data_IF_775920679755
#
_entry.id   IF_775920679755
#
_cell.length_a   1.000
_cell.length_b   1.000
_cell.length_c   1.000
_cell.angle_alpha   90.00
_cell.angle_beta   90.00
_cell.angle_gamma   90.00
#
_symmetry.space_group_name_H-M   'P 1'
#
loop_
_entity.id
_entity.type
_entity.pdbx_description
1 polymer ?
#
# COMPACT_ATOMS: atom_id res chain seq x y z
N UNK A 1 24.34 6.29 16.92
CA UNK A 1 23.94 6.83 18.57
C UNK A 1 25.65 6.62 18.57
N UNK A 2 25.87 8.50 19.02
CA UNK A 2 27.12 8.48 19.49
C UNK A 2 28.24 8.21 18.50
N UNK A 3 28.09 8.37 17.35
CA UNK A 3 28.93 8.01 16.16
C UNK A 3 28.79 6.93 16.12
N UNK A 4 28.26 5.63 16.68
CA UNK A 4 28.05 4.46 16.15
C UNK A 4 26.69 4.14 14.99
N UNK A 5 27.59 3.61 14.33
CA UNK A 5 26.02 2.83 13.31
C UNK A 5 25.43 1.61 13.88
N UNK A 6 24.09 1.93 14.70
CA UNK A 6 22.76 0.95 15.16
C UNK A 6 22.20 0.62 14.41
N UNK A 7 21.98 1.16 13.45
CA UNK A 7 20.97 0.96 12.33
C UNK A 7 21.46 1.22 10.85
N UNK A 8 21.17 0.34 10.02
CA UNK A 8 21.29 0.79 8.58
C UNK A 8 20.05 0.01 7.51
N UNK A 9 19.46 0.53 6.80
CA UNK A 9 18.21 0.52 5.89
C UNK A 9 18.62 0.73 4.47
N UNK A 10 18.55 -0.47 3.65
CA UNK A 10 18.36 -0.12 2.45
C UNK A 10 19.26 0.40 1.61
N UNK A 11 20.40 0.61 2.34
CA UNK A 11 21.73 0.73 1.23
C UNK A 11 22.58 -0.23 0.14
N UNK A 12 21.94 -1.57 0.88
CA UNK A 12 22.77 -2.81 -0.39
C UNK A 12 21.57 -2.52 -1.68
N UNK A 13 20.30 -2.38 -1.54
CA UNK A 13 18.84 -2.20 -2.29
C UNK A 13 19.47 -1.37 -2.93
N UNK A 14 19.76 0.01 -2.32
CA UNK A 14 19.94 0.98 -3.00
C UNK A 14 20.79 1.08 -4.48
N UNK A 15 22.20 1.05 -3.61
CA UNK A 15 23.42 0.99 -4.60
C UNK A 15 23.15 -0.47 -5.58
N UNK A 16 22.47 -1.23 -5.68
CA UNK A 16 21.92 -2.66 -6.44
C UNK A 16 20.72 -1.88 -8.08
N UNK A 17 20.16 -0.97 -7.45
CA UNK A 17 19.20 0.02 -7.93
C UNK A 17 17.82 -0.70 -7.85
N UNK A 18 17.67 -1.23 -6.79
CA UNK A 18 16.62 -2.54 -6.29
C UNK A 18 15.60 -1.34 -5.58
N UNK A 19 14.72 -1.10 -5.50
CA UNK A 19 13.52 -0.88 -4.24
C UNK A 19 13.42 -1.03 -3.42
N UNK A 20 13.74 0.25 -2.52
CA UNK A 20 14.10 0.63 -1.05
C UNK A 20 12.65 0.20 -0.30
N UNK A 21 11.82 1.24 -0.75
CA UNK A 21 10.46 0.67 0.00
C UNK A 21 10.75 2.20 1.19
N UNK A 22 9.21 2.75 1.59
CA UNK A 22 9.30 3.66 2.49
C UNK A 22 8.30 3.04 3.48
N UNK A 23 8.49 3.21 5.02
CA UNK A 23 8.17 2.51 5.65
C UNK A 23 8.22 3.12 7.23
N UNK A 24 7.80 2.17 8.45
CA UNK A 24 8.25 2.62 9.97
C UNK A 24 9.47 1.54 10.40
N UNK A 25 10.09 2.30 10.30
CA UNK A 25 11.56 1.75 11.20
C UNK A 25 11.30 1.82 12.63
N UNK A 26 11.52 0.94 13.21
CA UNK A 26 12.02 0.48 15.15
C UNK A 26 13.07 0.21 15.54
N UNK A 27 13.96 1.55 16.12
CA UNK A 27 15.59 1.64 16.67
C UNK A 27 15.38 1.40 17.99
N UNK A 28 15.99 -0.09 18.67
CA UNK A 28 16.19 0.43 19.95
C UNK A 28 17.04 1.31 20.41
N UNK A 29 17.15 2.13 20.84
CA UNK A 29 18.04 2.69 21.97
C UNK A 29 18.37 2.51 23.30
N UNK A 30 19.46 2.72 23.91
CA UNK A 30 20.06 2.39 24.77
C UNK A 30 19.31 2.89 26.41
N UNK A 31 19.01 2.52 27.48
CA UNK A 31 18.27 2.40 28.09
C UNK A 31 19.47 2.67 29.77
N UNK A 32 20.13 3.09 29.90
CA UNK A 32 21.07 3.41 30.72
C UNK A 32 20.72 4.72 31.47
N UNK A 33 20.04 5.79 30.85
CA UNK A 33 19.68 7.03 31.42
C UNK A 33 20.59 7.85 31.32
N UNK A 34 21.49 7.90 30.26
CA UNK A 34 22.31 9.09 29.81
C UNK A 34 21.70 10.18 28.99
N UNK A 35 22.37 10.74 28.44
CA UNK A 35 22.02 11.70 26.94
C UNK A 35 22.49 11.12 25.67
N UNK A 36 22.04 10.77 24.91
CA UNK A 36 22.45 10.17 23.66
C UNK A 36 21.94 11.39 22.57
N UNK A 37 23.23 10.76 21.35
CA UNK A 37 23.00 11.82 20.48
C UNK A 37 23.05 11.59 19.36
N UNK A 38 21.37 11.23 18.84
CA UNK A 38 21.25 10.73 17.87
C UNK A 38 21.19 11.08 15.98
N UNK A 39 22.17 10.79 15.52
CA UNK A 39 22.61 11.21 14.14
C UNK A 39 21.86 10.44 13.11
N UNK A 40 21.06 11.02 12.14
CA UNK A 40 20.49 10.83 10.82
C UNK A 40 20.75 10.94 9.97
N UNK A 41 21.01 9.93 9.33
CA UNK A 41 22.20 10.27 7.83
C UNK A 41 20.75 9.45 6.56
N UNK A 42 20.99 10.08 5.68
CA UNK A 42 20.25 9.88 4.43
C UNK A 42 21.34 9.97 3.41
N UNK A 43 20.99 8.94 2.71
CA UNK A 43 21.72 9.10 1.22
C UNK A 43 20.54 9.39 0.32
N UNK A 44 20.76 10.03 -0.45
CA UNK A 44 20.20 10.56 -1.39
C UNK A 44 20.69 10.66 -3.37
N UNK A 45 19.96 9.70 -4.13
CA UNK A 45 20.35 10.19 -5.53
C UNK A 45 20.41 11.81 -5.88
N UNK A 46 21.58 12.34 -6.74
CA UNK A 46 21.74 13.70 -6.79
C UNK A 46 20.28 14.30 -7.44
N UNK A 47 19.43 13.43 -7.84
CA UNK A 47 18.02 13.95 -8.80
C UNK A 47 16.98 13.85 -7.68
N UNK A 48 16.85 13.06 -6.67
CA UNK A 48 15.80 12.96 -5.22
C UNK A 48 16.10 13.36 -4.73
N UNK A 49 14.65 14.47 -4.24
CA UNK A 49 14.47 15.65 -2.76
C UNK A 49 14.37 14.37 -1.61
N UNK A 50 14.66 14.72 -1.00
CA UNK A 50 13.88 14.34 0.45
C UNK A 50 12.38 15.32 0.44
N UNK A 51 11.79 15.29 0.78
CA UNK A 51 10.56 16.47 0.73
C UNK A 51 9.87 16.72 1.86
N UNK A 52 9.91 15.19 2.49
CA UNK A 52 9.12 15.13 4.28
C UNK A 52 9.80 13.96 4.88
N UNK A 53 10.15 14.36 6.12
CA UNK A 53 10.82 13.40 6.58
C UNK A 53 9.23 13.03 7.96
N UNK A 54 9.37 11.98 7.95
CA UNK A 54 7.78 11.63 8.95
C UNK A 54 8.52 11.98 10.41
N UNK A 55 7.29 12.03 10.99
CA UNK A 55 7.49 11.84 12.77
C UNK A 55 8.30 11.20 13.33
N UNK A 56 9.34 11.35 14.17
CA UNK A 56 10.14 10.41 15.19
C UNK A 56 9.10 10.41 16.27
N UNK A 57 9.19 9.12 17.07
CA UNK A 57 8.06 8.70 18.15
C UNK A 57 9.09 7.97 18.74
N UNK A 58 9.42 7.97 20.15
CA UNK A 58 10.14 8.08 21.18
C UNK A 58 8.75 7.04 21.97
N UNK A 59 9.10 6.13 22.12
CA UNK A 59 7.78 5.16 22.56
C UNK A 59 8.16 3.71 23.19
N UNK A 60 7.81 3.16 24.18
CA UNK A 60 8.10 1.82 24.81
C UNK A 60 7.57 0.44 23.79
N UNK A 61 8.97 -0.14 23.21
CA UNK A 61 8.72 -0.96 22.40
C UNK A 61 7.24 -2.02 22.12
N UNK A 62 6.70 -2.26 23.69
CA UNK A 62 5.40 -2.93 23.86
C UNK A 62 4.13 -2.74 23.44
N UNK A 63 4.17 -0.98 23.33
CA UNK A 63 3.48 -0.16 22.85
C UNK A 63 3.13 0.44 21.67
N UNK A 64 4.52 0.17 21.10
CA UNK A 64 4.31 0.86 19.78
C UNK A 64 3.15 0.34 18.47
N UNK A 65 3.33 -1.29 18.73
CA UNK A 65 1.85 -1.26 17.49
C UNK A 65 0.63 -1.25 18.24
N UNK A 66 0.50 -1.12 19.41
CA UNK A 66 -1.11 -0.91 20.07
C UNK A 66 -1.37 0.36 19.75
N UNK A 67 -0.12 1.52 20.01
CA UNK A 67 -0.36 3.25 19.49
C UNK A 67 -0.34 3.29 17.94
N UNK A 68 0.07 2.57 17.16
CA UNK A 68 0.14 3.07 15.87
C UNK A 68 -1.43 2.10 15.28
N UNK A 69 -2.23 1.35 15.71
CA UNK A 69 -2.92 0.36 15.66
C UNK A 69 -4.41 1.40 16.24
N UNK A 70 -4.36 2.05 17.28
CA UNK A 70 -5.28 2.96 17.65
C UNK A 70 -5.30 4.20 17.13
N UNK A 71 -4.21 4.60 16.76
CA UNK A 71 -4.28 5.88 16.05
C UNK A 71 -4.98 5.31 14.23
N UNK A 72 -4.50 4.24 13.79
CA UNK A 72 -5.00 3.91 12.59
C UNK A 72 -6.46 3.36 12.25
N UNK A 73 -7.03 2.95 13.47
CA UNK A 73 -8.41 2.11 14.15
C UNK A 73 -9.01 1.73 12.88
N UNK A 74 -9.32 3.36 12.49
CA UNK A 74 -10.41 3.44 11.53
C UNK A 74 -10.06 3.19 10.15
N UNK A 75 -8.74 3.52 9.32
CA UNK A 75 -8.02 2.82 8.03
C UNK A 75 -8.17 1.41 8.28
N UNK A 76 -7.59 1.21 9.11
CA UNK A 76 -7.51 -0.27 9.23
C UNK A 76 -8.81 -1.42 9.14
N UNK A 77 -9.54 -1.05 9.98
CA UNK A 77 -10.90 -1.27 9.75
C UNK A 77 -11.86 -1.04 8.78
N UNK A 78 -11.59 -0.02 8.25
CA UNK A 78 -12.19 0.41 6.30
C UNK A 78 -11.39 -0.35 5.67
N UNK A 79 -10.26 -1.29 5.23
CA UNK A 79 -9.15 -1.81 4.46
C UNK A 79 -9.56 -2.93 4.96
N UNK A 80 -9.99 -3.45 6.10
CA UNK A 80 -10.43 -4.95 5.91
C UNK A 80 -11.90 -5.15 5.34
N UNK A 81 -12.60 -4.40 5.64
CA UNK A 81 -13.78 -4.42 5.15
C UNK A 81 -13.58 -4.07 3.71
N UNK A 82 -13.17 -3.54 3.02
CA UNK A 82 -12.74 -3.25 1.18
C UNK A 82 -12.07 -4.71 0.89
N UNK A 83 -11.34 -5.40 1.89
CA UNK A 83 -10.96 -6.39 1.12
C UNK A 83 -11.92 -7.28 1.14
N UNK A 84 -12.49 -7.52 2.39
CA UNK A 84 -13.35 -8.81 2.31
C UNK A 84 -14.69 -8.44 1.69
N UNK A 85 -15.34 -7.05 1.14
CA UNK A 85 -16.16 -7.10 0.56
C UNK A 85 -15.83 -7.59 -1.20
N UNK A 86 -14.17 -7.27 -1.33
CA UNK A 86 -13.92 -7.37 -2.42
C UNK A 86 -13.76 -8.95 -2.99
N UNK A 87 -13.36 -9.53 -1.55
CA UNK A 87 -13.11 -10.96 -2.23
C UNK A 87 -14.53 -12.19 -2.10
N UNK A 88 -15.45 -11.50 -1.62
CA UNK A 88 -16.59 -11.83 -1.59
C UNK A 88 -17.30 -11.33 -2.66
N UNK A 89 -17.10 -10.56 -3.72
CA UNK A 89 -17.68 -9.97 -4.66
C UNK A 89 -16.66 -11.04 -6.05
N UNK A 90 -15.66 -11.63 -5.83
CA UNK A 90 -15.23 -12.31 -6.60
C UNK A 90 -15.64 -13.49 -6.57
N UNK A 91 -15.75 -14.27 -5.26
CA UNK A 91 -16.22 -15.63 -4.96
C UNK A 91 -17.94 -15.46 -5.74
N UNK A 92 -18.78 -14.99 -5.80
CA UNK A 92 -20.20 -14.72 -6.12
C UNK A 92 -19.48 -14.17 -7.56
N UNK A 93 -18.94 -13.98 -8.56
CA UNK A 93 -18.44 -13.46 -9.59
C UNK A 93 -18.37 -14.55 -10.35
N UNK A 94 -17.36 -15.63 -9.69
CA UNK A 94 -16.81 -16.54 -9.89
C UNK A 94 -17.63 -17.79 -10.22
N UNK A 95 -18.64 -17.90 -9.01
CA UNK A 95 -19.89 -18.77 -8.54
C UNK A 95 -20.76 -18.56 -10.25
N UNK A 96 -20.96 -17.23 -10.40
CA UNK A 96 -22.02 -17.08 -11.70
C UNK A 96 -21.48 -17.31 -12.62
N UNK A 97 -20.17 -17.05 -12.80
CA UNK A 97 -19.48 -17.44 -14.42
C UNK A 97 -19.33 -19.00 -14.32
N UNK A 98 -19.52 -20.14 -13.61
CA UNK A 98 -19.62 -21.40 -13.84
C UNK A 98 -21.28 -22.12 -13.57
N UNK A 99 -22.41 -20.95 -13.71
CA UNK A 99 -23.78 -20.85 -14.09
C UNK A 99 -24.08 -20.53 -15.34
N UNK A 100 -23.07 -20.12 -16.37
CA UNK A 100 -23.34 -19.31 -17.75
C UNK A 100 -23.55 -17.86 -17.68
N UNK A 101 -23.99 -17.28 -16.20
CA UNK A 101 -24.52 -15.97 -16.28
C UNK A 101 -23.13 -14.95 -16.26
N UNK A 102 -22.93 -14.15 -17.28
CA UNK A 102 -21.65 -13.04 -17.17
C UNK A 102 -22.36 -12.08 -16.68
N UNK A 103 -21.66 -12.54 -15.49
CA UNK A 103 -21.56 -11.09 -14.22
C UNK A 103 -20.06 -10.47 -14.27
N UNK A 104 -19.31 -10.02 -15.68
CA UNK A 104 -17.97 -9.69 -15.38
C UNK A 104 -17.83 -8.40 -14.62
N UNK A 105 -18.87 -7.52 -14.22
CA UNK A 105 -19.08 -6.63 -13.57
C UNK A 105 -18.90 -6.73 -12.01
N UNK A 106 -19.44 -7.84 -11.46
CA UNK A 106 -18.87 -8.42 -10.54
C UNK A 106 -17.36 -8.36 -9.92
N UNK A 107 -17.32 -9.16 -10.81
CA UNK A 107 -15.82 -9.32 -10.90
C UNK A 107 -14.95 -8.45 -11.01
N UNK A 108 -14.98 -7.16 -11.58
CA UNK A 108 -14.31 -6.05 -11.76
C UNK A 108 -14.38 -4.94 -10.77
N UNK A 109 -15.78 -5.05 -10.25
CA UNK A 109 -15.99 -4.17 -9.10
C UNK A 109 -14.88 -5.30 -7.32
N UNK A 110 -15.03 -6.46 -7.28
CA UNK A 110 -14.28 -7.02 -6.88
C UNK A 110 -12.60 -6.88 -6.61
N UNK A 111 -12.37 -6.97 -7.67
CA UNK A 111 -10.88 -6.79 -7.93
C UNK A 111 -10.49 -5.07 -7.72
N UNK A 112 -11.11 -4.18 -7.81
CA UNK A 112 -10.91 -2.70 -7.67
C UNK A 112 -11.38 -2.49 -6.40
N UNK A 113 -12.29 -3.13 -5.24
CA UNK A 113 -12.22 -3.27 -4.12
C UNK A 113 -10.97 -3.78 -3.25
N UNK A 114 -10.69 -4.91 -3.73
CA UNK A 114 -9.34 -5.68 -3.25
C UNK A 114 -8.14 -4.71 -3.15
N UNK A 115 -7.92 -4.03 -4.70
CA UNK A 115 -6.89 -3.00 -4.69
C UNK A 115 -6.46 -2.14 -3.75
N UNK A 116 -7.77 -1.08 -3.69
CA UNK A 116 -8.30 -0.46 -2.80
C UNK A 116 -7.97 -0.68 -1.07
N UNK A 117 -8.41 -1.45 -0.83
CA UNK A 117 -8.00 -2.15 0.34
C UNK A 117 -6.94 -2.34 0.65
N UNK A 118 -5.81 -2.98 -0.64
CA UNK A 118 -4.52 -3.54 -0.63
C UNK A 118 -3.63 -1.86 -0.63
N UNK A 119 -4.08 -1.36 -1.25
CA UNK A 119 -3.58 0.20 -1.68
C UNK A 119 -3.48 0.83 -0.06
N UNK A 120 -4.59 1.21 0.58
CA UNK A 120 -4.98 1.63 2.09
C UNK A 120 -3.80 0.81 2.83
N UNK A 121 -3.79 -0.10 3.46
CA UNK A 121 -2.84 -1.48 4.22
C UNK A 121 -1.24 -0.98 3.56
N UNK A 122 -0.80 -0.73 2.24
CA UNK A 122 0.34 0.04 2.36
C UNK A 122 0.71 0.99 2.70
N UNK A 123 -0.35 2.05 1.90
CA UNK A 123 0.08 3.69 2.69
C UNK A 123 -0.02 3.61 3.70
N UNK A 124 -0.26 3.09 4.97
CA UNK A 124 -0.12 3.39 6.36
C UNK A 124 0.26 2.23 6.90
N UNK A 125 1.10 1.88 5.77
CA UNK A 125 2.41 0.84 6.28
C UNK A 125 1.20 -0.29 7.31
N UNK A 126 0.37 -0.43 7.16
CA UNK A 126 -0.10 -1.58 8.28
C UNK A 126 0.24 -2.90 7.95
N UNK A 127 0.29 -3.67 6.84
CA UNK A 127 1.26 -4.33 6.20
C UNK A 127 2.47 -5.04 7.31
N UNK A 128 3.16 -3.82 8.08
CA UNK A 128 4.00 -4.07 8.46
C UNK A 128 4.21 -4.59 9.67
N UNK A 129 3.07 -4.43 10.24
CA UNK A 129 2.29 -4.92 11.72
C UNK A 129 2.52 -6.77 11.39
N UNK A 130 2.02 -7.10 10.03
CA UNK A 130 1.99 -8.67 9.71
C UNK A 130 3.61 -9.40 9.07
N UNK A 131 4.51 -8.65 9.58
CA UNK A 131 5.97 -8.82 9.04
C UNK A 131 6.48 -8.68 7.78
N UNK A 132 5.66 -7.70 6.96
CA UNK A 132 5.82 -7.90 5.56
C UNK A 132 6.65 -7.00 5.09
N UNK A 133 8.18 -7.48 4.17
CA UNK A 133 9.40 -6.53 4.18
C UNK A 133 8.70 -5.41 3.84
N UNK A 134 9.47 -3.94 3.98
CA UNK A 134 9.20 -3.02 3.80
C UNK A 134 8.82 -2.67 2.13
N UNK A 135 10.11 -3.02 1.52
CA UNK A 135 9.86 -2.85 -0.05
C UNK A 135 8.42 -3.74 -0.58
N UNK A 136 7.77 -4.42 -0.14
CA UNK A 136 6.80 -5.07 -0.96
C UNK A 136 5.67 -4.78 -0.40
N UNK A 137 5.50 -3.52 0.94
CA UNK A 137 4.24 -2.91 1.23
C UNK A 137 4.21 -1.71 0.01
N UNK A 138 5.42 -1.29 -0.03
CA UNK A 138 5.24 -0.26 -1.20
C UNK A 138 5.01 -0.76 -2.48
N UNK A 139 5.33 -2.11 -3.03
CA UNK A 139 5.18 -2.33 -3.85
C UNK A 139 3.81 -2.75 -4.24
N UNK A 140 3.36 -3.26 -3.52
CA UNK A 140 1.78 -3.86 -3.20
C UNK A 140 0.72 -2.19 -3.31
N UNK A 141 1.38 -1.51 -3.05
CA UNK A 141 0.53 0.44 -2.82
C UNK A 141 0.83 0.71 -4.20
N UNK A 142 1.98 0.74 -4.89
CA UNK A 142 1.68 0.77 -6.32
C UNK A 142 0.95 0.01 -7.31
N UNK A 143 1.23 -1.25 -7.30
CA UNK A 143 0.77 -2.17 -7.97
C UNK A 143 -0.61 -1.78 -7.76
N UNK A 144 -1.24 -1.59 -6.68
CA UNK A 144 -2.86 -1.51 -6.27
C UNK A 144 -3.35 -0.46 -6.89
N UNK A 145 -2.35 0.49 -6.81
CA UNK A 145 -2.52 1.93 -7.67
C UNK A 145 -2.77 1.94 -8.93
N UNK A 146 -2.29 1.10 -9.72
CA UNK A 146 -2.22 1.22 -11.01
C UNK A 146 -3.23 -0.14 -11.44
N UNK A 147 -3.55 -1.12 -11.02
CA UNK A 147 -5.00 -1.79 -11.01
C UNK A 147 -6.14 -1.65 -10.80
N UNK A 148 -6.14 -0.86 -9.64
CA UNK A 148 -7.38 -0.62 -9.36
C UNK A 148 -8.16 0.64 -10.43
N UNK A 149 -7.74 1.75 -11.06
CA UNK A 149 -8.52 2.12 -11.73
C UNK A 149 -9.39 1.67 -13.14
N UNK A 150 -8.41 0.77 -13.34
CA UNK A 150 -8.60 0.12 -15.01
C UNK A 150 -9.72 -1.00 -14.16
N UNK A 151 -9.52 -1.85 -13.09
CA UNK A 151 -10.80 -2.67 -12.83
C UNK A 151 -11.89 -1.63 -12.71
N UNK A 152 -12.00 -0.38 -12.22
CA UNK A 152 -12.89 0.01 -11.94
C UNK A 152 -13.81 0.78 -13.45
N UNK A 153 -12.98 1.13 -14.27
CA UNK A 153 -13.45 1.53 -15.58
C UNK A 153 -14.14 -0.03 -16.77
N UNK A 154 -13.02 -1.21 -15.72
CA UNK A 154 -14.30 -2.03 -16.98
C UNK A 154 -15.49 -2.40 -15.91
N UNK A 155 -15.75 -2.22 -14.50
CA UNK A 155 -16.82 -2.31 -14.13
C UNK A 155 -17.81 -1.65 -14.69
N UNK A 156 -17.67 0.21 -15.02
CA UNK A 156 -18.49 0.82 -15.42
C UNK A 156 -18.83 0.94 -16.93
N UNK A 157 -18.10 -0.13 -17.55
CA UNK A 157 -17.88 -0.20 -19.09
C UNK A 157 -19.27 -1.58 -19.22
N UNK A 158 -19.16 -2.32 -18.40
CA UNK A 158 -20.07 -4.35 -18.66
C UNK A 158 -21.43 -3.43 -18.11
N UNK A 159 -21.75 -2.57 -16.98
CA UNK A 159 -22.62 -2.43 -15.99
C UNK A 159 -24.20 -2.29 -16.72
N UNK A 160 -23.87 -0.74 -17.99
CA UNK A 160 -24.86 -0.70 -18.47
C UNK A 160 -24.97 -0.47 -20.06
N UNK A 161 -25.71 -2.13 -20.30
CA UNK A 161 -25.68 -2.23 -21.82
C UNK A 161 -26.45 -1.03 -23.02
N UNK A 162 -26.69 0.07 -22.17
CA UNK A 162 -27.42 1.24 -22.67
C UNK A 162 -26.66 2.44 -22.43
N UNK A 163 -25.33 2.74 -21.94
CA UNK A 163 -24.34 3.80 -22.41
C UNK A 163 -24.14 3.80 -23.21
N UNK A 164 -23.74 4.67 -24.25
CA UNK A 164 -22.44 4.83 -25.24
C UNK A 164 -21.27 4.64 -25.24
N UNK A 165 -21.08 3.15 -24.61
CA UNK A 165 -19.41 2.50 -24.04
C UNK A 165 -18.41 3.06 -24.52
N UNK A 166 -18.27 4.23 -25.84
CA UNK A 166 -16.70 4.29 -26.43
C UNK A 166 -16.44 5.87 -25.52
N UNK A 167 -16.61 6.14 -24.81
CA UNK A 167 -16.38 7.26 -24.15
C UNK A 167 -15.60 6.52 -22.78
N UNK A 168 -16.02 5.27 -22.33
CA UNK A 168 -15.40 5.04 -21.45
C UNK A 168 -14.21 4.08 -21.65
N UNK A 169 -14.50 3.23 -22.87
CA UNK A 169 -13.72 2.33 -23.84
C UNK A 169 -12.22 3.36 -24.54
N UNK A 170 -12.77 4.58 -24.56
CA UNK A 170 -11.39 5.56 -24.62
C UNK A 170 -10.64 5.78 -23.69
N UNK A 171 -11.41 6.17 -22.56
CA UNK A 171 -10.49 6.52 -20.68
C UNK A 171 -9.94 5.08 -20.19
N UNK A 172 -10.42 4.14 -20.84
CA UNK A 172 -9.64 2.58 -20.69
C UNK A 172 -7.86 2.74 -21.29
N UNK A 173 -8.68 3.29 -22.71
CA UNK A 173 -7.24 3.20 -23.54
C UNK A 173 -6.23 4.13 -23.19
N UNK A 174 -6.30 5.44 -22.96
CA UNK A 174 -5.66 6.52 -22.54
C UNK A 174 -5.20 5.96 -21.11
N UNK A 175 -5.77 5.55 -20.34
CA UNK A 175 -5.37 5.28 -18.84
C UNK A 175 -4.50 4.35 -19.57
N UNK A 176 -4.28 3.23 -20.07
CA UNK A 176 -3.24 2.14 -20.24
C UNK A 176 -2.22 2.48 -21.10
N UNK A 177 -2.42 3.55 -21.99
CA UNK A 177 -1.43 3.93 -22.95
C UNK A 177 -0.66 4.71 -22.63
N UNK A 178 -0.78 5.95 -21.79
CA UNK A 178 -0.38 6.82 -21.02
C UNK A 178 1.29 6.75 -19.99
N UNK A 179 0.97 5.62 -19.37
CA UNK A 179 1.91 4.76 -18.68
C UNK A 179 3.47 4.58 -19.94
#
# INVERSE_FOLDING_TARGET
>A
VDGECIYSYGLERYDCGKMVGSGMHSIAMPKDGEQHELMLEFKANGDSYVTRMNDIYITDYATIYTDFLVTNRVTYALSVCLLFIGFVLLLLGMVMMLTRTWFTHLISLGIFSLMVGLWTMGKYNILQIYRVPIWLCTFIEYASMYIGPPSLLLFFRDYPKKADSRWITWMYYIIFWVD
#
